data_IF_065758054179
#
_entry.id   IF_065758054179
#
_cell.length_a   1.000
_cell.length_b   1.000
_cell.length_c   1.000
_cell.angle_alpha   90.00
_cell.angle_beta   90.00
_cell.angle_gamma   90.00
#
_symmetry.space_group_name_H-M   'P 1'
#
loop_
_entity.id
_entity.type
_entity.pdbx_description
1 polymer ?
#
# COMPACT_ATOMS: atom_id res chain seq x y z
N UNK A 1 23.72 -22.96 -9.62
CA UNK A 1 24.16 -22.72 -7.71
C UNK A 1 24.25 -23.78 -6.89
N UNK A 2 24.32 -24.59 -5.94
CA UNK A 2 24.27 -25.77 -5.10
C UNK A 2 22.62 -26.12 -5.01
N UNK A 3 22.37 -27.25 -4.65
CA UNK A 3 20.98 -27.57 -4.68
C UNK A 3 21.28 -27.50 -2.72
N UNK A 4 19.95 -27.26 -2.51
CA UNK A 4 19.61 -27.04 -1.15
C UNK A 4 18.63 -28.02 -0.29
N UNK A 5 18.61 -28.49 1.17
CA UNK A 5 17.59 -29.42 1.24
C UNK A 5 17.65 -27.90 2.54
N UNK A 6 16.26 -27.67 3.10
CA UNK A 6 15.77 -27.24 4.52
C UNK A 6 14.90 -28.63 5.40
N UNK A 7 15.68 -28.85 6.43
CA UNK A 7 15.07 -29.89 7.46
C UNK A 7 14.61 -29.51 8.64
N UNK A 8 14.04 -30.77 9.32
CA UNK A 8 13.74 -30.37 10.56
C UNK A 8 12.74 -28.70 11.50
N UNK A 9 12.09 -27.92 10.71
CA UNK A 9 12.03 -27.46 10.65
C UNK A 9 10.51 -27.54 10.99
N UNK A 10 9.16 -26.64 10.96
CA UNK A 10 7.91 -26.61 11.00
C UNK A 10 7.33 -25.63 10.02
N UNK A 11 6.73 -26.61 8.37
CA UNK A 11 6.22 -25.92 7.54
C UNK A 11 4.78 -25.30 8.06
N UNK A 12 4.53 -23.70 7.68
CA UNK A 12 3.51 -23.03 7.35
C UNK A 12 2.62 -22.90 5.66
N UNK A 13 2.29 -23.21 5.18
CA UNK A 13 1.88 -23.03 4.00
C UNK A 13 -0.01 -23.27 3.68
N UNK A 14 -0.54 -21.97 3.66
CA UNK A 14 -1.82 -22.04 3.89
C UNK A 14 -2.18 -22.80 2.18
N UNK A 15 -1.86 -21.84 1.96
CA UNK A 15 -2.19 -22.45 -0.18
C UNK A 15 -2.17 -23.57 -0.22
N UNK A 16 -1.15 -24.27 0.42
CA UNK A 16 -0.83 -26.41 0.28
C UNK A 16 -1.65 -26.77 1.48
N UNK A 17 -2.05 -26.11 2.28
CA UNK A 17 -2.64 -26.26 3.83
C UNK A 17 -1.85 -27.25 4.79
N UNK A 18 -0.30 -26.70 5.31
CA UNK A 18 0.58 -27.21 5.63
C UNK A 18 0.73 -26.28 7.13
N UNK A 19 -0.13 -26.49 8.25
CA UNK A 19 -0.12 -25.53 9.11
C UNK A 19 0.96 -26.39 10.27
N UNK A 20 2.30 -26.30 10.64
CA UNK A 20 3.28 -26.48 11.37
C UNK A 20 4.02 -27.91 11.28
N UNK A 21 3.95 -28.68 10.05
CA UNK A 21 4.02 -30.13 9.48
C UNK A 21 5.78 -30.00 9.87
N UNK A 22 6.31 -31.12 10.13
CA UNK A 22 7.46 -31.40 9.92
C UNK A 22 7.79 -31.94 8.34
N UNK A 23 8.51 -30.95 7.70
CA UNK A 23 8.69 -31.08 6.32
C UNK A 23 10.57 -30.99 5.70
N UNK A 24 10.66 -31.59 4.70
CA UNK A 24 12.14 -31.52 4.05
C UNK A 24 11.12 -30.51 3.06
N UNK A 25 12.34 -29.42 2.68
CA UNK A 25 12.40 -28.29 1.96
C UNK A 25 13.09 -28.86 0.80
N UNK A 26 12.99 -29.11 -0.47
CA UNK A 26 14.16 -29.24 -1.63
C UNK A 26 14.27 -28.10 -2.34
N UNK A 27 15.56 -27.96 -2.68
CA UNK A 27 15.52 -26.70 -3.57
C UNK A 27 16.57 -26.86 -4.65
N UNK A 28 16.24 -26.76 -6.02
CA UNK A 28 17.63 -26.99 -7.11
C UNK A 28 17.16 -25.71 -7.89
N UNK A 29 18.25 -25.12 -8.45
CA UNK A 29 18.52 -24.26 -9.67
C UNK A 29 17.59 -22.88 -9.30
N UNK A 30 17.03 -22.63 -7.78
CA UNK A 30 16.49 -21.25 -7.50
C UNK A 30 14.95 -21.87 -7.26
N UNK A 31 14.56 -23.31 -7.75
CA UNK A 31 13.05 -23.92 -7.78
C UNK A 31 12.64 -24.95 -6.56
N UNK A 32 12.17 -24.82 -5.89
CA UNK A 32 11.23 -25.64 -5.04
C UNK A 32 10.73 -26.74 -5.85
N UNK A 33 11.52 -28.30 -6.21
CA UNK A 33 11.25 -29.43 -6.36
C UNK A 33 10.81 -30.59 -4.89
N UNK A 34 10.08 -31.62 -5.88
CA UNK A 34 9.80 -32.84 -4.91
C UNK A 34 11.45 -33.22 -4.68
N UNK A 35 11.88 -33.42 -4.96
CA UNK A 35 13.70 -34.18 -4.59
C UNK A 35 14.76 -33.48 -4.83
N UNK A 36 15.67 -33.71 -4.38
CA UNK A 36 17.07 -33.31 -4.59
C UNK A 36 17.86 -34.64 -4.50
N UNK A 37 18.54 -35.05 -5.85
CA UNK A 37 19.41 -36.08 -5.86
C UNK A 37 20.58 -35.94 -5.72
N UNK A 38 21.68 -36.33 -5.22
CA UNK A 38 23.10 -36.17 -5.33
C UNK A 38 23.42 -35.10 -4.08
N UNK A 39 24.91 -34.38 -3.87
CA UNK A 39 25.41 -33.74 -2.98
C UNK A 39 24.45 -32.21 -2.94
N UNK A 40 23.63 -32.16 -1.84
CA UNK A 40 23.24 -30.73 -1.16
C UNK A 40 23.69 -30.26 -0.27
N UNK A 41 23.38 -28.90 0.19
CA UNK A 41 23.61 -28.17 1.10
C UNK A 41 22.40 -28.02 2.43
N UNK A 42 23.03 -28.70 3.43
CA UNK A 42 21.71 -29.18 4.52
C UNK A 42 21.71 -27.77 5.37
N UNK A 43 20.16 -26.92 5.48
CA UNK A 43 20.00 -25.90 6.28
C UNK A 43 19.07 -26.91 7.24
N UNK A 44 19.69 -27.03 8.32
CA UNK A 44 19.01 -27.59 9.73
C UNK A 44 17.86 -26.22 10.34
N UNK A 45 16.37 -26.49 10.37
CA UNK A 45 15.76 -25.19 11.07
C UNK A 45 14.89 -26.07 12.26
N UNK A 46 15.78 -27.08 13.15
CA UNK A 46 15.67 -27.67 13.92
C UNK A 46 14.88 -26.46 15.22
N UNK A 47 13.40 -26.21 15.93
CA UNK A 47 13.23 -25.65 16.61
C UNK A 47 12.52 -24.37 16.12
N UNK A 48 12.60 -24.26 14.28
CA UNK A 48 12.12 -22.98 13.84
C UNK A 48 11.49 -23.15 12.81
N UNK A 49 10.38 -21.99 12.57
CA UNK A 49 9.28 -22.16 11.48
C UNK A 49 9.75 -21.58 10.18
N UNK A 50 9.05 -22.57 9.22
CA UNK A 50 9.69 -22.21 7.73
C UNK A 50 8.53 -21.79 7.07
N UNK A 51 8.31 -20.18 6.55
CA UNK A 51 7.04 -19.81 5.87
C UNK A 51 7.61 -19.55 4.24
N UNK A 52 6.77 -19.29 3.16
CA UNK A 52 7.25 -18.60 2.03
C UNK A 52 7.62 -17.45 2.46
N UNK A 53 8.81 -16.93 1.29
CA UNK A 53 9.23 -15.77 1.27
C UNK A 53 7.60 -14.66 1.10
N UNK A 54 8.25 -13.70 1.90
CA UNK A 54 6.96 -12.35 2.24
C UNK A 54 6.82 -11.61 0.76
N UNK A 55 5.72 -11.51 0.88
CA UNK A 55 5.26 -10.52 -0.21
C UNK A 55 4.36 -9.28 0.39
N UNK A 56 5.04 -8.03 0.45
CA UNK A 56 4.61 -6.98 0.49
C UNK A 56 3.80 -6.05 -0.58
N UNK A 57 2.18 -6.06 -0.98
CA UNK A 57 1.35 -5.77 -2.08
C UNK A 57 1.33 -4.32 -2.14
N UNK A 58 2.18 -3.62 -0.93
CA UNK A 58 1.29 -2.39 -0.83
C UNK A 58 2.54 -1.50 -0.10
N UNK A 59 4.05 -1.05 -0.86
CA UNK A 59 5.15 0.03 -0.38
C UNK A 59 5.17 0.69 -0.99
N UNK A 60 5.69 1.98 -0.38
CA UNK A 60 6.61 3.23 -1.08
C UNK A 60 7.73 3.24 -1.29
N UNK A 61 8.51 2.64 -1.85
CA UNK A 61 10.03 2.64 -1.77
C UNK A 61 10.74 3.06 -3.20
N UNK A 62 10.30 3.06 -3.73
CA UNK A 62 10.89 3.94 -5.20
C UNK A 62 9.92 4.80 -6.13
N UNK A 63 11.17 5.79 -6.11
CA UNK A 63 10.37 6.99 -7.40
C UNK A 63 10.29 8.67 -6.65
N UNK A 64 10.12 9.23 -7.46
CA UNK A 64 10.34 10.74 -7.03
C UNK A 64 9.60 11.24 -5.37
N UNK A 65 8.32 10.30 -5.45
CA UNK A 65 7.78 11.12 -4.48
C UNK A 65 8.49 10.99 -3.25
N UNK A 66 9.33 8.84 -3.44
CA UNK A 66 9.55 8.53 -2.20
C UNK A 66 10.91 9.64 -1.79
N UNK A 67 11.91 9.80 -2.87
CA UNK A 67 13.08 10.57 -2.77
C UNK A 67 12.82 11.89 -2.62
N UNK A 68 11.92 12.48 -2.58
CA UNK A 68 11.71 13.93 -2.22
C UNK A 68 11.34 13.53 -0.21
N UNK A 69 10.76 12.63 -0.15
CA UNK A 69 10.72 12.47 1.37
C UNK A 69 12.17 12.33 2.37
N UNK A 70 12.64 11.38 1.00
CA UNK A 70 14.30 11.18 2.20
C UNK A 70 15.27 12.70 2.06
N UNK A 71 15.05 12.98 0.98
CA UNK A 71 15.59 14.35 0.85
C UNK A 71 14.95 15.63 1.53
N UNK A 72 13.98 16.08 2.17
CA UNK A 72 12.98 16.88 2.68
C UNK A 72 13.36 16.56 4.33
N UNK A 73 13.84 15.26 4.80
CA UNK A 73 13.88 14.95 6.29
C UNK A 73 15.36 14.14 6.30
N UNK A 74 16.13 15.37 6.55
CA UNK A 74 17.21 15.18 7.35
C UNK A 74 17.14 14.60 8.84
N UNK A 75 16.24 15.25 9.19
CA UNK A 75 15.77 14.78 10.40
C UNK A 75 15.13 13.07 11.05
N UNK A 76 14.61 12.50 9.85
CA UNK A 76 14.78 10.74 9.50
C UNK A 76 15.59 10.50 9.97
N UNK A 77 17.05 10.86 9.28
CA UNK A 77 18.51 10.20 9.58
C UNK A 77 18.93 10.16 10.91
N UNK A 78 18.25 9.17 11.75
CA UNK A 78 18.67 9.01 13.06
C UNK A 78 19.81 7.93 13.33
N UNK A 79 20.45 8.15 13.92
CA UNK A 79 21.56 7.58 14.49
C UNK A 79 21.52 6.48 14.01
N UNK A 80 21.12 5.94 15.12
CA UNK A 80 20.78 4.08 15.34
C UNK A 80 20.39 3.41 13.96
N UNK A 81 19.62 4.49 13.44
CA UNK A 81 19.37 3.79 12.04
C UNK A 81 20.14 3.94 10.75
N UNK A 82 21.51 4.63 10.83
CA UNK A 82 22.38 4.28 10.03
C UNK A 82 23.11 3.43 10.06
N UNK A 83 23.43 2.61 9.17
CA UNK A 83 23.95 1.41 7.96
C UNK A 83 25.25 2.13 7.88
N UNK A 84 26.21 1.66 8.31
CA UNK A 84 27.48 1.69 8.18
C UNK A 84 27.97 0.73 6.98
N UNK A 85 28.84 0.93 5.92
CA UNK A 85 29.49 0.00 4.99
C UNK A 85 30.28 -0.88 5.21
N UNK A 86 29.76 -2.07 4.60
CA UNK A 86 30.38 -3.48 5.29
C UNK A 86 31.47 -4.03 4.24
N UNK A 87 31.69 -5.40 3.86
CA UNK A 87 32.27 -5.92 3.10
C UNK A 87 31.57 -6.24 2.17
N UNK A 88 29.98 -7.04 2.16
CA UNK A 88 28.83 -7.06 1.61
C UNK A 88 27.86 -6.22 1.01
N UNK A 89 27.72 -4.96 2.24
CA UNK A 89 26.24 -4.00 2.02
C UNK A 89 27.09 -2.27 2.19
N UNK A 90 26.37 -1.79 1.02
CA UNK A 90 26.63 -0.35 0.84
C UNK A 90 25.96 0.37 2.53
N UNK A 91 26.25 1.35 2.62
CA UNK A 91 26.12 2.27 3.78
C UNK A 91 24.94 3.17 3.43
N UNK A 92 23.77 3.73 4.49
CA UNK A 92 22.27 4.26 4.31
C UNK A 92 21.62 4.58 5.07
N UNK A 93 20.51 5.38 5.55
CA UNK A 93 20.44 5.85 6.15
C UNK A 93 18.63 6.07 6.02
N UNK A 94 17.76 6.47 7.23
CA UNK A 94 16.01 7.29 7.28
C UNK A 94 16.01 5.69 7.87
N UNK A 95 15.37 6.54 8.84
CA UNK A 95 14.17 6.03 10.00
C UNK A 95 12.76 4.94 8.88
N UNK A 96 12.02 6.21 8.95
CA UNK A 96 10.95 5.95 8.54
C UNK A 96 11.04 5.94 6.43
N UNK A 97 12.19 6.38 5.90
CA UNK A 97 12.17 6.40 4.50
C UNK A 97 13.82 5.97 4.20
N UNK A 98 13.81 4.69 4.69
CA UNK A 98 14.91 4.17 4.10
C UNK A 98 15.69 4.56 2.61
N UNK A 99 16.84 4.69 2.89
CA UNK A 99 17.61 5.13 1.58
C UNK A 99 17.31 3.27 0.88
N UNK A 100 17.61 3.38 -0.85
CA UNK A 100 17.47 2.02 -1.45
C UNK A 100 17.83 1.15 -1.07
N UNK A 101 19.45 1.00 -1.06
CA UNK A 101 19.92 -0.15 -0.49
C UNK A 101 19.74 -0.27 1.16
N UNK A 102 19.32 -0.19 2.27
CA UNK A 102 19.00 -0.23 3.20
C UNK A 102 17.24 -0.39 3.16
N UNK A 103 16.48 0.02 2.35
CA UNK A 103 15.10 -0.44 2.26
C UNK A 103 15.54 -2.25 1.59
N UNK A 104 15.99 -2.69 0.52
CA UNK A 104 16.81 -4.19 0.21
C UNK A 104 16.89 -4.93 1.49
N UNK A 105 17.78 -4.57 2.48
CA UNK A 105 18.27 -5.21 3.23
C UNK A 105 17.26 -5.54 4.36
N UNK A 106 16.47 -4.65 4.83
CA UNK A 106 15.70 -4.43 5.96
C UNK A 106 14.87 -5.05 5.44
N UNK A 107 13.73 -5.19 4.76
CA UNK A 107 13.17 -6.51 3.88
C UNK A 107 13.78 -7.47 4.00
N UNK A 108 14.92 -7.75 3.29
CA UNK A 108 15.41 -9.03 3.55
C UNK A 108 15.64 -9.91 4.68
N UNK A 109 16.22 -8.79 6.23
CA UNK A 109 16.05 -9.72 7.34
C UNK A 109 14.76 -9.67 7.73
N UNK A 110 13.72 -8.83 7.32
CA UNK A 110 12.38 -9.76 7.62
C UNK A 110 11.79 -10.83 7.26
N UNK A 111 12.70 -11.40 5.73
CA UNK A 111 12.31 -12.37 5.66
C UNK A 111 11.17 -12.25 4.09
N UNK A 112 11.14 -11.24 4.01
CA UNK A 112 10.15 -10.51 2.72
C UNK A 112 11.23 -10.91 1.54
N UNK A 113 10.72 -11.05 0.57
CA UNK A 113 11.39 -11.43 -0.95
C UNK A 113 10.32 -10.75 -2.27
N UNK A 114 9.48 -10.11 -1.79
CA UNK A 114 9.10 -9.79 -3.32
C UNK A 114 8.02 -8.48 -2.57
N UNK A 115 8.17 -7.35 -3.48
CA UNK A 115 7.39 -5.93 -2.97
C UNK A 115 6.71 -5.00 -4.31
N UNK A 116 5.49 -4.26 -3.87
CA UNK A 116 5.66 -3.90 -5.01
C UNK A 116 5.16 -2.40 -4.29
N UNK A 117 5.88 -1.36 -5.14
CA UNK A 117 5.75 0.03 -5.11
C UNK A 117 4.13 0.54 -6.20
N UNK A 118 3.06 0.91 -4.87
CA UNK A 118 1.99 1.29 -5.22
C UNK A 118 1.73 2.37 -6.38
N UNK A 119 2.76 3.65 -6.14
CA UNK A 119 2.36 4.65 -7.12
C UNK A 119 3.45 5.25 -8.22
N UNK A 120 3.76 4.79 -9.02
CA UNK A 120 4.58 4.95 -10.62
C UNK A 120 3.80 6.02 -11.46
N UNK A 121 3.95 7.74 -11.21
CA UNK A 121 3.09 8.37 -12.41
C UNK A 121 4.29 8.27 -13.38
N UNK A 122 3.39 8.41 -14.65
CA UNK A 122 3.71 7.59 -15.85
C UNK A 122 5.24 8.48 -16.46
N UNK A 123 5.11 9.69 -16.60
CA UNK A 123 6.61 10.57 -17.00
C UNK A 123 8.02 10.28 -16.12
N UNK A 124 7.14 9.96 -14.85
CA UNK A 124 8.79 9.56 -13.98
C UNK A 124 8.57 7.73 -13.83
N UNK A 125 8.39 7.18 -14.55
CA UNK A 125 8.53 5.36 -14.11
C UNK A 125 10.19 5.11 -14.62
N UNK A 126 10.99 5.86 -15.36
CA UNK A 126 12.56 5.84 -15.07
C UNK A 126 13.05 5.58 -13.83
N UNK A 127 12.72 6.85 -12.94
CA UNK A 127 13.11 6.83 -11.67
C UNK A 127 13.04 5.95 -10.62
N UNK A 128 11.79 5.44 -10.79
CA UNK A 128 11.14 4.03 -10.10
C UNK A 128 11.88 3.00 -10.37
N UNK A 129 12.02 2.77 -12.07
CA UNK A 129 12.77 1.71 -12.09
C UNK A 129 14.72 1.81 -11.61
N UNK A 130 15.18 3.60 -11.15
CA UNK A 130 16.62 3.51 -11.38
C UNK A 130 16.71 2.85 -9.97
N UNK A 131 15.66 3.43 -8.70
CA UNK A 131 15.71 2.82 -7.85
C UNK A 131 15.73 1.61 -7.42
N UNK A 132 14.60 0.75 -8.10
CA UNK A 132 14.63 -0.82 -7.98
C UNK A 132 16.07 -1.54 -8.12
N UNK A 133 16.70 -0.70 -9.27
CA UNK A 133 18.21 -1.30 -9.73
C UNK A 133 19.26 -1.08 -8.35
N UNK A 134 18.88 -0.30 -7.62
CA UNK A 134 19.64 0.26 -5.98
C UNK A 134 19.08 -0.40 -4.95
N UNK A 135 17.82 -1.41 -5.30
CA UNK A 135 16.98 -2.13 -4.04
C UNK A 135 17.12 -3.42 -4.29
N UNK A 136 18.51 -4.01 -3.47
CA UNK A 136 19.16 -5.18 -3.44
C UNK A 136 17.81 -6.33 -3.07
N UNK A 137 18.10 -7.67 -3.53
CA UNK A 137 17.73 -8.93 -3.02
C UNK A 137 16.21 -9.10 -3.69
N UNK A 138 15.18 -8.16 -3.11
CA UNK A 138 13.85 -8.45 -3.61
C UNK A 138 13.54 -8.33 -4.86
N UNK A 139 12.61 -9.34 -5.37
CA UNK A 139 11.51 -9.09 -6.69
C UNK A 139 10.84 -7.84 -6.64
N UNK A 140 10.69 -7.36 -7.21
CA UNK A 140 10.01 -5.78 -7.73
C UNK A 140 9.01 -5.43 -8.68
N UNK A 141 7.53 -5.21 -8.32
CA UNK A 141 6.64 -3.99 -9.03
C UNK A 141 6.28 -3.16 -9.12
N UNK A 142 5.89 -2.31 -10.19
CA UNK A 142 5.30 -1.56 -9.72
C UNK A 142 3.97 -1.21 -10.28
N UNK A 143 2.85 0.12 -9.87
CA UNK A 143 1.88 -0.07 -10.25
C UNK A 143 1.53 1.35 -10.82
N UNK A 144 1.00 1.91 -12.19
CA UNK A 144 0.96 2.85 -12.30
C UNK A 144 -0.21 3.70 -12.12
N UNK A 145 -0.07 4.94 -11.84
CA UNK A 145 -1.03 5.89 -11.42
C UNK A 145 -2.44 6.10 -12.60
N UNK A 146 -3.37 6.06 -13.10
CA UNK A 146 -4.66 6.10 -13.63
C UNK A 146 -5.43 6.90 -13.24
N UNK A 147 -6.03 6.49 -12.04
CA UNK A 147 -7.47 7.72 -11.39
C UNK A 147 -7.13 8.75 -11.76
N UNK A 148 -6.78 9.64 -12.48
CA UNK A 148 -6.77 11.04 -12.86
C UNK A 148 -5.86 11.84 -14.16
N UNK A 149 -5.76 10.58 -14.97
CA UNK A 149 -4.88 10.72 -16.23
C UNK A 149 -5.91 11.20 -17.10
N UNK A 150 -5.39 12.08 -18.22
CA UNK A 150 -6.27 13.12 -18.89
C UNK A 150 -7.00 12.23 -20.19
N UNK A 151 -6.31 11.64 -20.90
CA UNK A 151 -6.47 10.69 -21.73
C UNK A 151 -7.84 9.12 -21.66
N UNK A 152 -7.25 8.94 -20.37
CA UNK A 152 -8.10 7.84 -19.66
C UNK A 152 -9.86 8.52 -19.11
N UNK A 153 -9.69 10.28 -18.80
CA UNK A 153 -10.94 10.61 -18.25
C UNK A 153 -11.39 11.15 -19.50
N UNK A 154 -10.54 11.23 -20.81
CA UNK A 154 -11.48 11.79 -22.33
C UNK A 154 -11.88 10.64 -23.11
N UNK A 155 -11.27 9.49 -22.63
CA UNK A 155 -12.07 7.96 -23.54
C UNK A 155 -12.89 7.19 -23.03
N UNK A 156 -13.21 7.84 -21.46
CA UNK A 156 -14.57 7.36 -20.12
C UNK A 156 -15.18 8.53 -20.89
N UNK A 157 -14.91 9.72 -20.84
CA UNK A 157 -15.92 10.60 -21.32
C UNK A 157 -17.01 10.56 -22.40
N UNK A 158 -15.81 10.18 -23.82
CA UNK A 158 -16.17 9.49 -24.92
C UNK A 158 -17.54 8.08 -24.97
N UNK A 159 -17.05 7.75 -24.03
CA UNK A 159 -17.36 5.93 -23.67
C UNK A 159 -16.55 5.14 -25.02
N UNK A 160 -15.37 5.67 -25.33
CA UNK A 160 -14.42 4.75 -25.85
C UNK A 160 -13.55 3.92 -25.52
N UNK A 161 -14.67 2.99 -24.75
CA UNK A 161 -14.04 1.92 -23.91
C UNK A 161 -12.96 0.87 -24.66
N UNK A 162 -12.75 0.52 -25.99
CA UNK A 162 -11.84 0.35 -26.94
C UNK A 162 -10.27 0.93 -26.67
N UNK A 163 -10.77 2.28 -26.91
CA UNK A 163 -9.27 2.56 -26.98
C UNK A 163 -9.16 3.32 -25.47
N UNK A 164 -9.54 3.25 -24.38
CA UNK A 164 -9.21 2.90 -22.84
C UNK A 164 -8.51 1.94 -22.56
N UNK A 165 -9.33 0.66 -23.29
CA UNK A 165 -8.42 -0.45 -23.02
C UNK A 165 -6.74 -0.58 -23.73
N UNK A 166 -6.97 -0.04 -24.61
CA UNK A 166 -5.41 -0.48 -25.61
C UNK A 166 -4.63 0.83 -25.51
N UNK A 167 -5.16 1.85 -24.41
CA UNK A 167 -3.95 2.92 -23.45
C UNK A 167 -3.39 2.53 -22.54
N UNK A 168 -4.69 1.81 -21.88
CA UNK A 168 -3.98 1.17 -20.53
C UNK A 168 -3.06 -0.34 -20.97
N UNK A 169 -3.09 -1.21 -22.00
CA UNK A 169 -2.35 -2.09 -22.30
C UNK A 169 -0.67 -1.36 -22.83
N UNK A 170 -1.07 -0.50 -23.67
CA UNK A 170 0.14 0.83 -24.29
C UNK A 170 0.97 1.15 -22.74
N UNK A 171 0.38 1.76 -21.77
CA UNK A 171 1.11 2.31 -20.50
C UNK A 171 1.85 1.27 -19.73
N UNK A 172 1.35 -0.09 -19.68
CA UNK A 172 1.69 -0.90 -18.82
C UNK A 172 2.92 -1.20 -19.37
N UNK A 173 2.93 -1.59 -21.01
CA UNK A 173 4.08 -1.92 -21.79
C UNK A 173 5.21 -1.09 -21.73
N UNK A 174 4.72 0.42 -21.84
CA UNK A 174 5.94 1.45 -21.63
C UNK A 174 6.66 1.79 -20.81
N UNK A 175 5.77 1.90 -19.39
CA UNK A 175 5.87 1.86 -18.09
C UNK A 175 6.87 0.98 -17.47
N UNK A 176 6.52 -0.15 -18.29
CA UNK A 176 7.01 -1.79 -17.23
C UNK A 176 6.10 -1.35 -16.13
N UNK A 177 4.92 -1.44 -15.94
CA UNK A 177 3.87 -1.24 -14.86
C UNK A 177 3.12 -2.66 -15.19
N UNK A 178 2.40 -3.33 -13.70
CA UNK A 178 2.04 -4.60 -13.59
C UNK A 178 0.58 -4.51 -13.13
N UNK A 179 0.17 -3.55 -13.07
CA UNK A 179 -1.48 -3.25 -12.80
C UNK A 179 -2.09 -1.87 -12.90
N UNK A 180 -3.33 -1.77 -12.23
CA UNK A 180 -3.93 -0.53 -12.69
C UNK A 180 -3.73 0.19 -11.38
N UNK A 181 -2.89 1.17 -11.09
CA UNK A 181 -3.35 2.49 -9.83
C UNK A 181 -4.25 3.49 -9.72
N UNK A 182 -5.26 3.62 -9.28
CA UNK A 182 -6.64 4.87 -8.70
C UNK A 182 -6.43 4.98 -7.37
N UNK A 183 -5.37 6.51 -7.08
CA UNK A 183 -5.58 7.50 -6.48
C UNK A 183 -6.58 8.34 -6.30
N UNK A 184 -7.75 8.64 -5.15
CA UNK A 184 -8.55 9.83 -5.15
C UNK A 184 -9.10 10.23 -6.21
N UNK A 185 -9.86 9.17 -6.93
CA UNK A 185 -10.60 9.28 -8.47
C UNK A 185 -10.78 10.55 -8.71
N UNK A 186 -10.36 11.33 -9.75
CA UNK A 186 -10.88 12.78 -10.14
C UNK A 186 -10.89 13.77 -8.86
N UNK A 187 -10.36 13.62 -8.16
CA UNK A 187 -10.46 14.33 -6.86
C UNK A 187 -8.36 15.33 -7.02
N UNK A 188 -7.89 13.96 -7.56
CA UNK A 188 -6.56 14.26 -7.79
C UNK A 188 -6.10 15.62 -8.84
N UNK A 189 -7.21 15.55 -10.16
CA UNK A 189 -7.34 16.59 -10.81
C UNK A 189 -8.05 17.33 -10.63
N UNK A 190 -8.94 17.51 -9.64
CA UNK A 190 -9.83 18.78 -9.01
C UNK A 190 -8.76 19.71 -8.44
N UNK A 191 -7.75 18.80 -7.57
CA UNK A 191 -6.70 19.70 -6.82
C UNK A 191 -5.71 20.42 -7.56
N UNK A 192 -5.92 20.22 -9.35
CA UNK A 192 -4.61 20.65 -9.83
C UNK A 192 -5.44 22.45 -9.64
N UNK A 193 -6.79 22.61 -9.75
CA UNK A 193 -7.56 23.80 -9.06
C UNK A 193 -7.63 24.20 -8.11
N UNK A 194 -6.83 23.43 -6.65
CA UNK A 194 -7.48 23.49 -5.42
C UNK A 194 -9.05 23.32 -4.92
N UNK A 195 -9.57 22.29 -5.54
CA UNK A 195 -10.37 21.75 -5.23
C UNK A 195 -10.51 20.39 -5.13
N UNK A 196 -11.35 19.53 -4.33
CA UNK A 196 -11.38 18.31 -4.58
C UNK A 196 -12.36 17.26 -4.64
N UNK A 197 -12.81 16.02 -5.04
CA UNK A 197 -14.08 15.10 -5.14
C UNK A 197 -14.73 15.22 -3.72
N UNK A 198 -15.59 15.35 -3.42
CA UNK A 198 -16.62 14.85 -2.24
C UNK A 198 -16.96 13.56 -1.90
N UNK A 199 -17.49 13.21 -3.13
CA UNK A 199 -18.45 12.27 -3.30
C UNK A 199 -17.70 10.96 -4.24
N UNK A 200 -18.38 10.15 -4.96
CA UNK A 200 -18.49 9.25 -5.88
C UNK A 200 -18.93 10.02 -6.97
N UNK A 201 -19.61 10.72 -7.14
CA UNK A 201 -20.90 11.34 -8.16
C UNK A 201 -20.73 13.04 -8.15
N UNK A 202 -19.49 13.29 -7.37
CA UNK A 202 -18.97 15.01 -7.65
C UNK A 202 -18.19 14.91 -8.89
N UNK A 203 -18.26 16.13 -9.93
CA UNK A 203 -18.25 16.49 -10.89
C UNK A 203 -16.25 16.57 -10.71
N UNK A 204 -15.89 16.12 -11.72
CA UNK A 204 -14.73 16.18 -11.89
C UNK A 204 -14.27 17.68 -13.13
N UNK A 205 -13.75 18.53 -12.94
CA UNK A 205 -13.48 19.75 -13.61
C UNK A 205 -13.37 19.49 -15.01
N UNK A 206 -13.55 19.99 -16.17
CA UNK A 206 -13.31 20.38 -17.18
C UNK A 206 -13.75 18.72 -17.95
N UNK A 207 -13.43 17.67 -16.99
CA UNK A 207 -13.80 15.86 -17.87
C UNK A 207 -15.43 15.55 -18.28
N UNK A 208 -16.71 16.30 -17.08
CA UNK A 208 -17.70 16.16 -17.65
C UNK A 208 -17.72 14.66 -16.77
N UNK A 209 -17.41 13.96 -16.41
CA UNK A 209 -17.58 12.63 -15.57
C UNK A 209 -17.43 12.92 -14.35
N UNK A 210 -17.89 11.64 -13.54
CA UNK A 210 -17.36 11.28 -12.21
C UNK A 210 -16.81 10.33 -11.90
N UNK A 211 -15.89 10.52 -10.78
CA UNK A 211 -15.03 9.33 -10.10
C UNK A 211 -15.60 7.81 -9.98
N UNK A 212 -16.73 7.75 -9.91
CA UNK A 212 -17.62 6.33 -10.31
C UNK A 212 -17.57 5.91 -11.36
N UNK A 213 -17.68 6.48 -12.68
CA UNK A 213 -17.35 6.79 -13.91
C UNK A 213 -15.85 6.33 -14.33
N UNK A 214 -14.72 6.63 -13.51
CA UNK A 214 -13.64 6.33 -13.26
C UNK A 214 -13.12 4.84 -13.19
N UNK A 215 -14.27 4.48 -11.69
CA UNK A 215 -13.53 3.05 -11.09
C UNK A 215 -14.25 2.38 -11.90
N UNK A 216 -15.38 2.16 -12.86
CA UNK A 216 -16.21 1.52 -13.49
C UNK A 216 -15.28 1.41 -14.84
N UNK A 217 -14.71 2.16 -15.54
CA UNK A 217 -14.26 2.42 -16.51
C UNK A 217 -13.21 1.40 -16.75
N UNK A 218 -12.57 1.92 -15.39
CA UNK A 218 -11.31 1.39 -15.16
C UNK A 218 -11.09 -0.57 -14.85
N UNK A 219 -11.77 -0.28 -14.21
CA UNK A 219 -12.48 -2.25 -13.57
C UNK A 219 -12.65 -2.82 -14.62
N UNK A 220 -13.47 -2.33 -15.47
CA UNK A 220 -13.80 -3.00 -16.72
C UNK A 220 -12.81 -2.94 -17.55
N UNK A 221 -11.56 -2.07 -17.99
CA UNK A 221 -10.54 -2.47 -19.03
C UNK A 221 -9.53 -3.56 -18.74
N UNK A 222 -9.59 -3.36 -17.16
CA UNK A 222 -8.72 -4.48 -16.09
C UNK A 222 -9.06 -5.71 -16.30
N UNK A 223 -10.63 -6.23 -16.11
CA UNK A 223 -10.61 -7.54 -16.60
C UNK A 223 -11.04 -7.83 -18.17
N UNK A 224 -11.36 -6.89 -18.93
CA UNK A 224 -11.22 -6.91 -20.75
C UNK A 224 -9.30 -7.55 -20.78
N UNK A 225 -8.41 -7.13 -20.25
CA UNK A 225 -7.12 -7.48 -20.40
C UNK A 225 -6.73 -8.67 -19.65
N UNK A 226 -7.65 -8.96 -19.00
CA UNK A 226 -7.16 -10.23 -17.98
C UNK A 226 -5.93 -10.16 -17.04
N UNK A 227 -5.87 -8.36 -16.84
CA UNK A 227 -4.43 -8.16 -16.23
C UNK A 227 -4.15 -9.47 -14.58
N UNK A 228 -3.43 -9.58 -14.10
CA UNK A 228 -3.10 -10.62 -12.78
C UNK A 228 -3.71 -10.39 -11.76
N UNK A 229 -3.32 -8.51 -11.63
CA UNK A 229 -4.17 -8.44 -10.51
C UNK A 229 -5.55 -7.09 -10.74
N UNK A 230 -5.94 -7.22 -9.90
CA UNK A 230 -7.23 -6.24 -10.03
C UNK A 230 -7.01 -4.82 -9.91
N UNK A 231 -7.66 -4.31 -10.33
CA UNK A 231 -7.78 -2.47 -10.24
C UNK A 231 -7.33 -2.24 -8.40
N UNK A 232 -6.32 -1.94 -8.34
CA UNK A 232 -5.62 -0.93 -6.61
C UNK A 232 -6.01 0.11 -6.80
N UNK A 233 -7.19 0.29 -5.54
CA UNK A 233 -8.06 1.72 -5.38
C UNK A 233 -7.26 2.20 -4.17
N UNK A 234 -7.35 3.55 -4.07
CA UNK A 234 -7.14 4.50 -2.95
C UNK A 234 -8.49 5.58 -2.99
N UNK A 235 -9.11 5.08 -2.31
CA UNK A 235 -10.95 5.56 -1.94
C UNK A 235 -10.47 7.12 -2.19
N UNK A 236 -11.63 8.06 -2.17
CA UNK A 236 -11.80 9.52 -2.15
C UNK A 236 -12.25 9.59 -0.59
N UNK A 237 -11.89 10.66 -0.65
CA UNK A 237 -12.10 11.44 1.02
C UNK A 237 -11.35 10.54 2.07
N UNK A 238 -10.33 9.96 1.99
CA UNK A 238 -9.07 9.19 3.15
C UNK A 238 -9.11 10.19 3.97
N UNK A 239 -9.24 9.83 5.24
CA UNK A 239 -8.64 10.31 6.67
C UNK A 239 -9.93 11.35 6.79
N UNK A 240 -10.95 11.24 6.77
CA UNK A 240 -12.36 11.93 7.18
C UNK A 240 -13.49 11.38 7.97
N UNK A 241 -13.93 11.87 8.61
CA UNK A 241 -14.73 10.91 9.73
C UNK A 241 -16.63 10.84 8.50
N UNK A 242 -16.85 9.50 8.88
CA UNK A 242 -17.67 9.30 7.67
C UNK A 242 -17.63 8.73 6.09
N UNK A 243 -16.03 8.87 6.17
CA UNK A 243 -15.85 8.14 4.87
C UNK A 243 -16.40 6.71 4.42
N UNK A 244 -16.39 5.94 5.42
CA UNK A 244 -16.85 4.11 6.02
C UNK A 244 -17.92 4.37 4.56
N UNK A 245 -18.49 5.24 4.26
CA UNK A 245 -19.30 5.79 3.51
C UNK A 245 -19.84 5.34 2.05
N UNK A 246 -17.98 6.53 1.78
CA UNK A 246 -18.02 6.82 0.08
C UNK A 246 -16.88 5.58 0.18
N UNK A 247 -16.64 4.61 0.76
CA UNK A 247 -16.04 3.56 0.94
C UNK A 247 -16.75 1.95 0.46
N UNK A 248 -18.18 1.97 1.15
CA UNK A 248 -19.09 1.14 0.62
C UNK A 248 -19.30 1.50 -0.96
N UNK A 249 -20.23 2.40 -0.94
CA UNK A 249 -20.40 3.12 -2.57
C UNK A 249 -18.70 2.60 -3.48
N UNK A 250 -17.59 2.77 -3.07
CA UNK A 250 -16.85 2.52 -4.12
C UNK A 250 -17.14 0.89 -4.67
N UNK A 251 -17.25 0.43 -3.43
CA UNK A 251 -17.48 -1.48 -3.76
C UNK A 251 -18.59 -1.36 -4.42
N UNK A 252 -19.83 -0.93 -3.93
CA UNK A 252 -20.96 -1.23 -4.70
C UNK A 252 -20.82 -0.49 -6.27
N UNK A 253 -19.66 0.16 -6.81
CA UNK A 253 -19.35 1.05 -8.24
C UNK A 253 -19.04 -0.41 -8.83
N UNK A 254 -18.32 -1.33 -8.10
CA UNK A 254 -17.85 -2.42 -9.27
C UNK A 254 -18.55 -3.64 -9.25
N UNK A 255 -19.46 -3.50 -8.38
CA UNK A 255 -20.28 -5.08 -8.05
C UNK A 255 -21.00 -5.57 -8.94
N UNK A 256 -20.88 -5.35 -10.19
CA UNK A 256 -22.08 -5.68 -11.28
C UNK A 256 -20.70 -6.05 -12.55
N UNK A 257 -19.20 -5.95 -12.07
CA UNK A 257 -18.65 -6.05 -13.42
C UNK A 257 -17.96 -7.56 -12.83
N UNK A 258 -17.79 -8.34 -13.94
CA UNK A 258 -17.17 -9.76 -13.67
C UNK A 258 -15.83 -10.13 -13.70
N UNK A 259 -15.34 -10.30 -12.66
CA UNK A 259 -13.84 -10.56 -12.57
C UNK A 259 -13.46 -11.89 -13.72
N UNK A 260 -12.32 -11.56 -14.16
CA UNK A 260 -11.83 -12.80 -15.34
C UNK A 260 -12.10 -13.76 -14.26
N UNK A 261 -12.12 -14.66 -15.74
CA UNK A 261 -11.93 -15.94 -14.85
C UNK A 261 -11.02 -16.70 -14.10
N UNK A 262 -10.92 -17.16 -13.13
CA UNK A 262 -10.00 -17.84 -12.24
C UNK A 262 -9.43 -16.97 -10.85
N UNK A 263 -10.19 -15.41 -11.41
CA UNK A 263 -10.28 -14.63 -9.99
C UNK A 263 -11.33 -13.86 -9.45
N UNK A 264 -11.38 -13.87 -8.06
CA UNK A 264 -12.42 -13.94 -7.44
C UNK A 264 -13.53 -12.20 -7.46
N UNK A 265 -11.69 -11.57 -6.76
CA UNK A 265 -11.84 -10.18 -6.66
C UNK A 265 -11.69 -9.45 -7.97
N UNK A 266 -12.61 -8.22 -8.40
CA UNK A 266 -12.23 -7.03 -9.09
C UNK A 266 -12.55 -5.88 -8.20
N UNK A 267 -12.11 -5.84 -7.16
CA UNK A 267 -11.54 -4.28 -6.77
C UNK A 267 -10.23 -4.97 -5.24
N UNK A 268 -9.43 -4.13 -5.38
CA UNK A 268 -8.31 -4.03 -4.36
C UNK A 268 -8.00 -2.92 -3.57
N UNK A 269 -9.07 -2.30 -2.56
CA UNK A 269 -9.25 -1.29 -1.60
C UNK A 269 -7.87 -1.53 -1.04
N UNK A 270 -7.11 -0.12 -1.00
CA UNK A 270 -5.78 -0.51 -0.07
C UNK A 270 -5.95 0.71 1.23
N UNK A 271 -4.77 0.31 1.87
CA UNK A 271 -4.74 1.16 3.48
C UNK A 271 -6.49 1.32 3.95
N UNK A 272 -6.88 0.35 3.94
CA UNK A 272 -8.60 0.56 4.60
C UNK A 272 -8.73 1.32 5.86
N UNK A 273 -7.87 0.85 6.44
CA UNK A 273 -8.43 2.09 8.22
C UNK A 273 -8.30 3.35 7.47
N UNK A 274 -7.55 4.02 6.92
CA UNK A 274 -7.48 5.43 6.37
C UNK A 274 -9.44 5.86 5.65
N UNK A 275 -9.97 4.77 5.45
CA UNK A 275 -10.86 4.90 4.57
C UNK A 275 -12.34 3.79 5.60
N UNK A 276 -12.25 3.51 6.74
CA UNK A 276 -13.14 3.06 8.02
C UNK A 276 -13.66 3.92 9.07
N UNK A 277 -13.68 4.76 8.17
CA UNK A 277 -13.78 6.26 9.71
C UNK A 277 -15.29 5.97 9.50
N UNK A 278 -16.01 6.08 10.86
CA UNK A 278 -17.42 6.82 11.01
C UNK A 278 -17.43 8.00 11.42
N UNK A 279 -18.55 8.16 12.60
CA UNK A 279 -18.54 9.79 12.58
C UNK A 279 -19.02 10.20 11.79
N UNK A 280 -19.74 11.84 11.63
CA UNK A 280 -19.33 13.00 10.67
C UNK A 280 -18.69 13.90 10.79
N UNK A 281 -17.89 14.45 12.18
CA UNK A 281 -16.88 15.15 12.20
C UNK A 281 -15.53 14.70 13.45
N UNK A 282 -14.77 15.30 13.73
CA UNK A 282 -13.66 15.04 14.48
C UNK A 282 -14.57 14.93 15.97
N UNK A 283 -15.33 15.38 16.37
CA UNK A 283 -16.06 15.61 17.88
C UNK A 283 -16.62 14.35 18.17
N UNK A 284 -17.22 13.84 17.20
CA UNK A 284 -17.53 12.41 17.23
C UNK A 284 -17.00 10.78 16.46
N UNK A 285 -15.74 11.39 16.30
CA UNK A 285 -15.04 9.84 15.25
C UNK A 285 -15.05 8.79 16.28
N UNK A 286 -15.17 8.18 15.40
CA UNK A 286 -15.59 6.46 15.78
C UNK A 286 -14.88 5.38 14.74
N UNK A 287 -14.93 4.15 14.90
CA UNK A 287 -14.24 3.26 13.77
C UNK A 287 -15.78 2.58 12.99
N UNK A 288 -15.50 2.51 11.91
CA UNK A 288 -16.26 2.25 10.81
C UNK A 288 -15.70 0.36 10.45
N UNK A 289 -15.24 0.13 11.26
CA UNK A 289 -14.02 -1.15 11.00
C UNK A 289 -14.98 -2.53 10.55
N UNK A 290 -16.18 -2.34 11.46
CA UNK A 290 -16.90 -3.89 11.47
C UNK A 290 -18.33 -3.61 10.69
N UNK A 291 -18.28 -2.57 9.67
CA UNK A 291 -19.37 -2.29 8.76
C UNK A 291 -18.40 -3.01 7.85
N UNK A 292 -17.51 -2.85 7.51
CA UNK A 292 -16.24 -3.05 6.35
C UNK A 292 -16.19 -4.75 6.43
N UNK A 293 -15.97 -5.38 7.22
CA UNK A 293 -15.93 -6.52 7.99
C UNK A 293 -17.12 -7.40 7.47
N UNK A 294 -17.78 -6.58 8.13
CA UNK A 294 -19.54 -7.60 7.79
C UNK A 294 -19.56 -7.29 5.84
N UNK A 295 -19.05 -6.14 5.00
CA UNK A 295 -19.13 -6.31 3.84
C UNK A 295 -18.46 -7.24 3.06
N UNK A 296 -17.27 -7.29 3.45
CA UNK A 296 -16.11 -7.85 3.34
C UNK A 296 -16.91 -9.63 3.04
N UNK A 297 -17.25 -9.91 4.01
CA UNK A 297 -18.03 -11.79 4.62
C UNK A 297 -19.24 -11.57 3.42
N UNK A 298 -19.92 -10.86 2.90
CA UNK A 298 -21.08 -10.88 2.05
C UNK A 298 -20.26 -10.75 0.77
N UNK A 299 -19.54 -9.86 0.49
CA UNK A 299 -19.17 -9.78 -0.86
C UNK A 299 -17.92 -10.22 -0.95
N UNK A 300 -17.60 -11.16 -1.76
CA UNK A 300 -16.17 -12.01 -2.05
C UNK A 300 -15.16 -11.45 -3.62
N UNK A 301 -15.99 -10.48 -4.00
CA UNK A 301 -15.05 -9.51 -5.21
C UNK A 301 -14.18 -8.21 -4.54
N UNK A 302 -14.54 -8.49 -3.21
CA UNK A 302 -13.11 -7.44 -2.93
C UNK A 302 -12.75 -7.82 -1.78
N UNK A 303 -11.20 -7.38 -1.91
CA UNK A 303 -9.72 -7.71 -0.95
C UNK A 303 -9.57 -6.06 -0.29
N UNK A 304 -9.09 -5.99 0.64
CA UNK A 304 -8.39 -4.90 1.29
C UNK A 304 -6.86 -5.00 1.72
N UNK A 305 -6.29 -4.30 1.69
CA UNK A 305 -5.23 -4.06 3.18
C UNK A 305 -5.19 -3.33 3.87
N UNK A 306 -4.90 -3.27 5.45
CA UNK A 306 -5.25 -3.14 6.25
C UNK A 306 -4.54 -1.54 6.13
N UNK A 307 -3.58 -1.01 5.99
CA UNK A 307 -2.98 -0.08 6.37
C UNK A 307 -2.56 0.45 8.20
N UNK A 308 -1.97 -0.26 8.83
CA UNK A 308 -1.67 -0.36 10.18
C UNK A 308 -0.96 0.94 10.39
N UNK A 309 -1.86 1.48 11.40
CA UNK A 309 -0.93 3.02 11.59
C UNK A 309 -0.19 2.09 13.12
N UNK A 310 0.99 2.51 13.32
CA UNK A 310 2.30 2.54 14.02
C UNK A 310 2.51 3.57 14.91
N UNK A 311 2.72 3.42 16.60
CA UNK A 311 2.87 4.24 17.20
C UNK A 311 4.55 4.10 17.65
N UNK A 312 5.49 5.27 16.34
CA UNK A 312 6.90 5.53 16.56
C UNK A 312 7.68 6.09 17.80
N UNK A 313 8.97 6.53 17.56
CA UNK A 313 9.74 7.72 18.53
C UNK A 313 9.78 8.79 17.88
N UNK A 314 9.48 8.77 16.74
CA UNK A 314 9.69 9.96 15.64
C UNK A 314 8.60 10.02 14.29
N UNK A 315 8.16 10.78 13.61
CA UNK A 315 7.23 11.26 13.04
C UNK A 315 8.15 10.42 11.80
N UNK A 316 6.50 9.81 11.45
CA UNK A 316 6.75 9.23 10.08
C UNK A 316 6.80 9.85 9.09
N UNK A 317 6.62 9.73 7.94
CA UNK A 317 6.62 10.43 6.70
C UNK A 317 5.25 9.62 5.78
N UNK A 318 3.86 10.36 5.58
CA UNK A 318 3.19 10.26 4.89
C UNK A 318 3.49 11.05 3.24
N UNK A 319 3.17 9.65 2.45
CA UNK A 319 3.38 10.33 1.09
C UNK A 319 2.41 9.54 0.00
N UNK A 320 1.52 9.97 -0.40
CA UNK A 320 0.52 9.47 -1.35
C UNK A 320 0.48 10.21 -2.77
N UNK A 321 -0.16 9.93 -3.97
CA UNK A 321 -0.35 10.70 -5.04
C UNK A 321 -1.59 11.53 -4.85
N UNK A 322 -2.48 11.23 -3.58
CA UNK A 322 -3.31 12.21 -3.05
C UNK A 322 -3.19 13.67 -2.63
N UNK A 323 -2.69 14.43 -3.86
CA UNK A 323 -2.19 15.53 -3.32
C UNK A 323 -3.21 16.69 -2.04
N UNK A 324 -4.22 17.10 -2.39
CA UNK A 324 -5.38 17.27 -1.41
C UNK A 324 -5.53 16.82 0.05
N UNK A 325 -5.29 15.54 -0.13
CA UNK A 325 -5.55 15.54 1.44
C UNK A 325 -4.46 15.48 1.97
N UNK A 326 -2.92 15.61 1.57
CA UNK A 326 -1.66 15.77 1.93
C UNK A 326 -1.51 17.21 2.33
N UNK A 327 -2.20 18.17 1.65
CA UNK A 327 -2.41 19.74 1.91
C UNK A 327 -3.13 19.68 2.65
N UNK A 328 -4.30 18.89 3.63
CA UNK A 328 -5.29 19.22 4.76
C UNK A 328 -4.44 18.11 5.64
N UNK A 329 -3.80 17.51 5.59
CA UNK A 329 -3.17 17.44 6.83
C UNK A 329 -1.55 18.26 7.30
N UNK A 330 -0.62 19.07 6.38
CA UNK A 330 0.22 19.94 6.40
C UNK A 330 -0.55 20.82 7.65
N UNK A 331 -1.91 21.36 7.24
CA UNK A 331 -2.98 22.63 8.25
C UNK A 331 -3.17 21.70 9.27
N UNK A 332 -3.27 20.78 9.67
CA UNK A 332 -3.50 19.79 10.77
C UNK A 332 -2.57 19.53 11.55
N UNK A 333 -1.47 19.44 11.27
CA UNK A 333 -0.17 18.54 11.90
C UNK A 333 0.49 19.87 12.72
N UNK A 334 0.14 20.79 12.91
CA UNK A 334 1.08 22.14 13.51
C UNK A 334 0.56 23.65 13.78
N UNK A 335 0.91 23.95 15.43
CA UNK A 335 0.73 24.74 15.68
C UNK A 335 2.41 25.56 15.88
N UNK A 336 2.94 26.69 15.67
CA UNK A 336 4.18 26.88 15.76
C UNK A 336 4.51 27.28 17.28
N UNK A 337 5.65 27.62 18.06
CA UNK A 337 6.16 28.04 19.62
C UNK A 337 5.63 29.09 19.54
N UNK A 338 5.58 30.10 18.96
CA UNK A 338 5.04 31.84 18.40
C UNK A 338 3.28 31.88 18.19
N UNK A 339 2.38 30.28 18.66
CA UNK A 339 1.30 30.22 17.97
C UNK A 339 0.43 30.54 16.67
N UNK A 340 1.87 30.95 15.57
CA UNK A 340 1.04 30.67 14.56
C UNK A 340 0.43 29.02 13.70
N UNK A 341 -0.14 29.01 13.35
CA UNK A 341 -0.69 27.46 12.23
C UNK A 341 0.20 27.33 11.21
N UNK A 342 1.41 27.21 11.33
CA UNK A 342 2.00 27.17 9.86
C UNK A 342 1.91 25.84 9.21
N UNK A 343 1.54 25.00 9.57
CA UNK A 343 1.62 23.67 9.56
C UNK A 343 2.72 22.76 9.68
N UNK A 344 2.92 21.91 9.40
CA UNK A 344 3.99 20.80 9.13
C UNK A 344 4.77 20.38 7.90
N UNK A 345 5.90 20.91 8.02
CA UNK A 345 7.22 21.21 6.65
C UNK A 345 5.98 20.07 5.42
N UNK A 346 6.13 20.58 4.35
CA UNK A 346 5.03 20.06 3.16
C UNK A 346 5.45 20.10 1.80
N UNK A 347 5.59 18.88 0.75
CA UNK A 347 5.99 19.00 -0.42
C UNK A 347 5.02 18.70 -1.42
N UNK A 348 4.38 19.89 -2.25
CA UNK A 348 3.36 19.23 -3.19
C UNK A 348 4.26 18.72 -4.52
N UNK A 349 3.26 17.51 -5.44
CA UNK A 349 3.97 17.40 -6.54
C UNK A 349 3.14 16.95 -7.89
N UNK A 350 2.46 17.91 -9.03
CA UNK A 350 1.63 17.71 -10.17
C UNK A 350 2.33 16.95 -10.74
N UNK A 351 1.73 16.40 -11.56
CA UNK A 351 2.79 15.77 -12.87
C UNK A 351 1.40 16.20 -14.25
N UNK A 352 1.95 16.93 -14.99
CA UNK A 352 1.56 17.08 -16.42
C UNK A 352 0.26 15.95 -16.58
N UNK A 353 -0.60 16.19 -16.96
CA UNK A 353 -2.15 15.25 -17.39
C UNK A 353 -1.98 13.69 -16.74
N UNK A 354 -1.46 13.54 -15.98
CA UNK A 354 -1.01 12.49 -15.24
C UNK A 354 -1.92 11.92 -13.94
N UNK A 355 -0.89 12.81 -13.01
CA UNK A 355 -1.55 12.96 -11.32
C UNK A 355 -0.94 13.90 -10.90
N UNK A 356 -0.53 13.54 -9.17
CA UNK A 356 -0.33 14.44 -8.46
C UNK A 356 0.45 13.90 -6.88
N UNK A 357 0.91 14.30 -6.26
CA UNK A 357 1.55 13.87 -5.02
C UNK A 357 1.56 14.76 -3.67
N UNK A 358 1.93 14.74 -2.70
CA UNK A 358 1.98 15.31 -1.32
C UNK A 358 2.85 14.37 -0.64
N UNK A 359 3.64 15.03 0.20
CA UNK A 359 4.15 14.25 1.28
C UNK A 359 4.52 15.42 2.45
N UNK A 360 4.21 14.66 4.02
CA UNK A 360 3.78 15.23 5.07
C UNK A 360 4.52 14.19 6.52
N UNK A 361 5.41 14.77 7.13
CA UNK A 361 5.78 14.02 8.43
C UNK A 361 4.28 14.23 9.48
N UNK A 362 4.60 13.26 9.87
CA UNK A 362 3.15 13.17 10.90
C UNK A 362 3.66 12.12 11.78
N UNK A 363 3.57 12.12 13.20
CA UNK A 363 3.38 11.60 14.76
C UNK A 363 2.15 11.31 15.23
N UNK A 364 1.93 9.72 14.73
CA UNK A 364 1.32 8.98 15.63
C UNK A 364 1.31 8.84 17.36
N UNK A 365 0.70 10.09 17.68
CA UNK A 365 1.01 9.52 19.61
C UNK A 365 -0.05 8.91 20.06
N UNK A 366 0.22 7.78 20.88
CA UNK A 366 -1.26 6.93 21.65
C UNK A 366 -2.02 7.89 22.22
N UNK A 367 -1.33 8.93 22.79
CA UNK A 367 -2.23 10.08 23.51
C UNK A 367 -3.35 10.38 23.11
N UNK A 368 -3.13 10.75 21.32
CA UNK A 368 -4.38 12.14 20.97
C UNK A 368 -5.21 10.45 20.89
N UNK A 369 -6.63 11.09 21.06
CA UNK A 369 -7.74 10.15 20.59
C UNK A 369 -8.14 9.29 19.12
N UNK A 370 -7.58 10.39 18.09
CA UNK A 370 -7.91 10.07 17.29
C UNK A 370 -7.33 9.05 16.22
N UNK A 371 -5.56 8.95 16.99
CA UNK A 371 -4.66 8.53 16.51
C UNK A 371 -4.52 7.03 17.09
N UNK A 372 -5.30 7.03 18.19
CA UNK A 372 -5.62 5.32 19.45
C UNK A 372 -6.89 5.01 18.60
N UNK A 373 -7.51 5.86 17.96
CA UNK A 373 -8.79 5.26 17.23
C UNK A 373 -8.36 4.54 16.32
N UNK A 374 -6.98 5.18 15.16
CA UNK A 374 -6.75 4.75 14.18
C UNK A 374 -6.20 3.58 13.95
N UNK A 375 -5.49 3.72 15.25
CA UNK A 375 -4.41 1.98 15.57
C UNK A 375 -5.45 0.73 15.56
N UNK A 376 -6.25 1.51 16.25
CA UNK A 376 -7.37 0.35 16.63
C UNK A 376 -8.46 -0.41 15.67
N UNK A 377 -8.60 0.67 14.66
CA UNK A 377 -9.08 0.36 13.56
C UNK A 377 -8.64 -0.71 12.31
N UNK A 378 -7.18 -0.36 12.21
CA UNK A 378 -6.06 -1.38 11.51
C UNK A 378 -6.41 -2.70 12.12
N UNK A 379 -6.29 -2.85 13.43
CA UNK A 379 -6.52 -4.39 13.98
C UNK A 379 -7.85 -4.85 13.97
N UNK A 380 -9.17 -3.96 13.89
CA UNK A 380 -9.89 -4.39 13.90
C UNK A 380 -10.42 -5.04 12.99
N UNK A 381 -9.79 -4.07 11.37
CA UNK A 381 -10.13 -4.99 10.10
C UNK A 381 -9.68 -6.19 10.65
N UNK A 382 -8.16 -6.37 10.48
CA UNK A 382 -7.08 -7.60 10.72
C UNK A 382 -8.05 -9.08 11.30
N UNK A 383 -8.67 -8.38 12.33
CA UNK A 383 -8.94 -9.65 13.57
C UNK A 383 -10.77 -9.81 13.73
N UNK A 384 -11.53 -8.80 12.58
CA UNK A 384 -13.02 -9.23 12.06
C UNK A 384 -13.37 -9.86 10.78
N UNK A 385 -12.09 -9.92 10.18
CA UNK A 385 -12.03 -10.32 8.76
C UNK A 385 -12.23 -11.77 8.45
N UNK A 386 -13.23 -12.22 8.37
CA UNK A 386 -13.37 -13.83 8.91
C UNK A 386 -12.45 -14.36 7.72
N UNK A 387 -12.41 -14.11 6.42
CA UNK A 387 -11.75 -14.92 5.19
C UNK A 387 -10.34 -13.88 5.15
N UNK A 388 -9.21 -14.58 5.57
CA UNK A 388 -7.79 -14.29 5.70
C UNK A 388 -7.15 -13.89 4.46
N UNK A 389 -8.19 -14.71 3.11
CA UNK A 389 -7.56 -13.97 2.36
C UNK A 389 -8.56 -13.04 0.87
N UNK A 390 -9.18 -12.31 2.05
CA UNK A 390 -9.68 -11.36 1.58
C UNK A 390 -8.57 -9.61 2.01
N UNK A 391 -8.05 -9.81 3.24
CA UNK A 391 -7.38 -8.69 3.90
C UNK A 391 -5.48 -9.15 4.11
N UNK A 392 -4.99 -8.43 3.45
CA UNK A 392 -3.47 -8.48 3.90
C UNK A 392 -2.73 -7.32 4.88
N UNK A 393 -2.15 -7.80 5.58
CA UNK A 393 -1.16 -6.41 6.74
C UNK A 393 -0.35 -5.87 5.92
N UNK A 394 -0.55 -4.51 5.63
CA UNK A 394 0.21 -3.52 5.19
C UNK A 394 0.29 -2.46 6.37
N UNK A 395 1.34 -1.35 6.20
CA UNK A 395 1.23 -0.40 7.26
C UNK A 395 1.19 0.85 6.24
N UNK A 396 0.92 0.65 4.45
CA UNK A 396 1.02 1.91 3.69
C UNK A 396 2.43 2.15 3.33
N UNK A 397 3.22 1.64 3.65
CA UNK A 397 4.85 1.92 4.25
C UNK A 397 4.77 3.26 3.35
N UNK A 398 5.29 4.70 4.16
CA UNK A 398 5.34 4.81 5.35
C UNK A 398 4.45 5.21 5.96
N UNK A 399 3.47 5.50 5.56
CA UNK A 399 2.31 6.49 5.79
C UNK A 399 1.90 6.04 7.18
N UNK A 400 1.07 4.85 6.92
CA UNK A 400 0.71 4.32 8.81
C UNK A 400 2.29 3.91 9.23
N UNK A 401 2.91 3.54 8.79
CA UNK A 401 4.13 3.29 9.49
C UNK A 401 5.54 2.51 8.77
N UNK A 402 6.27 2.83 9.61
CA UNK A 402 7.93 2.05 8.36
C UNK A 402 7.51 0.65 8.60
N UNK A 403 7.65 0.02 7.10
CA UNK A 403 7.62 -1.56 7.25
C UNK A 403 8.37 -2.89 8.16
N UNK A 404 9.68 -1.90 8.67
CA UNK A 404 10.09 -2.50 9.55
C UNK A 404 9.35 -2.86 10.95
N UNK A 405 8.26 -2.26 11.07
CA UNK A 405 7.27 -2.39 12.13
C UNK A 405 6.26 -3.89 12.20
N UNK A 406 6.28 -4.33 10.68
CA UNK A 406 5.72 -5.77 10.47
C UNK A 406 5.63 -7.36 11.77
N UNK A 407 6.86 -6.88 12.20
CA UNK A 407 7.31 -8.16 12.85
C UNK A 407 6.07 -7.53 14.46
N UNK A 408 6.24 -6.19 14.97
CA UNK A 408 4.92 -6.02 16.07
C UNK A 408 3.83 -5.83 15.97
N UNK A 409 3.13 -5.72 14.49
CA UNK A 409 1.76 -5.94 14.26
C UNK A 409 1.46 -7.53 14.32
N UNK A 410 2.52 -8.21 13.57
CA UNK A 410 2.01 -9.48 14.06
C UNK A 410 2.48 -10.08 15.04
N UNK A 411 2.60 -9.40 16.23
CA UNK A 411 2.71 -9.39 17.34
C UNK A 411 1.16 -8.90 18.00
N UNK A 412 1.13 -8.01 18.01
CA UNK A 412 -0.34 -7.54 17.88
C UNK A 412 -1.40 -8.14 17.84
N UNK A 413 -1.42 -9.09 16.11
CA UNK A 413 -2.50 -10.16 16.23
C UNK A 413 -2.64 -11.09 16.50
N UNK A 414 -1.30 -11.94 17.61
CA UNK A 414 -0.81 -13.07 17.88
C UNK A 414 -1.25 -12.75 19.62
N UNK A 415 -0.75 -11.86 19.72
CA UNK A 415 -1.28 -11.99 21.54
C UNK A 415 -1.92 -10.41 22.04
N UNK A 416 -2.85 -10.74 22.91
CA UNK A 416 -3.74 -10.43 23.08
C UNK A 416 -3.29 -9.01 24.20
N UNK A 417 -2.27 -9.77 24.85
CA UNK A 417 -1.67 -8.83 26.27
C UNK A 417 -0.94 -7.67 25.26
N UNK A 418 0.12 -8.06 24.35
CA UNK A 418 0.81 -7.01 23.61
C UNK A 418 -0.47 -6.21 23.13
N UNK A 419 -1.69 -6.27 22.50
CA UNK A 419 -2.35 -4.77 22.26
C UNK A 419 -2.89 -4.37 23.66
N UNK A 420 -3.29 -4.68 25.10
CA UNK A 420 -3.85 -4.51 25.86
C UNK A 420 -2.44 -3.62 26.95
N UNK A 421 -0.93 -3.94 26.29
CA UNK A 421 -0.30 -2.88 26.74
C UNK A 421 0.25 -1.84 26.05
N UNK A 422 -0.89 -1.12 24.56
CA UNK A 422 -0.05 -0.47 24.21
C UNK A 422 -1.35 0.84 24.35
N UNK A 423 -2.65 0.70 24.60
CA UNK A 423 -3.96 1.33 25.22
C UNK A 423 -4.46 1.09 26.21
#
# INVERSE_FOLDING_TARGET
MKSLIIKNGLVYDPLNKLDGEKKEIHIKDGLIVEKVNGDAKIIDASGMIIMPGGVDIHTHIAGTKVNAGRLFRPDDKLEEFNEKKTKLTRSGTGWSVPSTWVTGYRYARLGYTTVVEPAMPLLKARHTHEEFLNIPILDKAAIPLLGNNWFIMEFIKNREYDKLTAYIAWILKITKGYGIKIVNPGGVENWAWGANCDSLDSSVFHWDITPREILEGLTTANEKLGLPHTIHVHANNLGHPGNKEHTIETFKAVEKIDSKKGRKSNLHLTHCQFNAYGGTNWGNFESGAADIAEYLEKHKNITIDAGQVVFGKSATTTMTADGPWEFALHHLGGTSAWGAKPGVKWINGQVESESGSGIVPYFFNPKVAVNAVQWAIGLELMLLTKNPWQIFMTTDHPNGGPFTSYPQILRWLMDKKSRDDVL
#
